data_IF_442303967956
#
_entry.id   IF_442303967956
#
_cell.length_a   1.000
_cell.length_b   1.000
_cell.length_c   1.000
_cell.angle_alpha   90.00
_cell.angle_beta   90.00
_cell.angle_gamma   90.00
#
_symmetry.space_group_name_H-M   'P 1'
#
loop_
_entity.id
_entity.type
_entity.pdbx_description
1 polymer ?
#
# COMPACT_ATOMS: atom_id res chain seq x y z
N UNK A 1 2.09 10.01 -32.27
CA UNK A 1 2.94 9.60 -31.01
C UNK A 1 2.40 8.94 -29.89
N UNK A 2 1.64 7.72 -29.94
CA UNK A 2 0.87 7.87 -28.53
C UNK A 2 0.91 6.94 -27.36
N UNK A 3 0.51 7.62 -26.46
CA UNK A 3 0.69 7.29 -25.20
C UNK A 3 0.19 6.10 -24.56
N UNK A 4 1.22 5.18 -24.72
CA UNK A 4 1.16 3.74 -23.62
C UNK A 4 0.53 3.91 -22.22
N UNK A 5 -0.57 4.50 -21.88
CA UNK A 5 -0.84 4.02 -20.85
C UNK A 5 -0.49 2.98 -19.90
N UNK A 6 0.07 2.79 -19.11
CA UNK A 6 0.18 1.73 -17.96
C UNK A 6 -1.11 1.55 -17.42
N UNK A 7 -1.65 0.59 -17.68
CA UNK A 7 -2.43 -0.12 -16.80
C UNK A 7 -2.40 -1.42 -15.72
N UNK A 8 -1.60 -0.36 -14.93
CA UNK A 8 -1.44 -1.37 -13.59
C UNK A 8 -2.80 -1.79 -13.11
N UNK A 9 -3.19 -3.09 -13.23
CA UNK A 9 -4.00 -3.62 -13.21
C UNK A 9 -4.31 -3.63 -11.57
N UNK A 10 -5.48 -2.81 -11.14
CA UNK A 10 -5.90 -2.66 -9.43
C UNK A 10 -6.13 -4.22 -9.31
N UNK A 11 -5.57 -4.94 -8.94
CA UNK A 11 -6.56 -6.53 -8.17
C UNK A 11 -7.84 -6.29 -7.53
N UNK A 12 -8.97 -6.15 -8.02
CA UNK A 12 -9.61 -6.20 -6.76
C UNK A 12 -9.43 -6.68 -5.55
N UNK A 13 -9.52 -5.92 -4.42
CA UNK A 13 -9.80 -5.43 -3.09
C UNK A 13 -10.88 -6.55 -2.93
N UNK A 14 -10.70 -7.83 -2.86
CA UNK A 14 -12.39 -9.21 -2.49
C UNK A 14 -11.38 -9.07 -0.51
N UNK A 15 -12.03 -7.89 -0.21
CA UNK A 15 -12.73 -7.85 1.20
C UNK A 15 -13.68 -9.16 1.40
N UNK A 16 -13.01 -10.17 1.56
CA UNK A 16 -13.88 -11.71 2.24
C UNK A 16 -14.58 -11.04 3.11
N UNK A 17 -15.53 -10.71 2.73
CA UNK A 17 -16.40 -10.23 4.28
C UNK A 17 -16.94 -11.35 4.94
N UNK A 18 -16.03 -11.54 6.05
CA UNK A 18 -16.24 -13.14 7.00
C UNK A 18 -18.07 -13.16 7.12
N UNK A 19 -18.52 -14.15 6.28
CA UNK A 19 -19.58 -14.89 6.56
C UNK A 19 -19.67 -15.01 7.92
N UNK A 20 -20.41 -14.10 9.21
CA UNK A 20 -20.89 -14.86 10.39
C UNK A 20 -22.16 -15.81 9.93
N UNK A 21 -21.67 -16.85 9.80
CA UNK A 21 -22.70 -18.06 10.25
C UNK A 21 -22.75 -18.43 11.94
N UNK A 22 -24.43 -17.73 12.12
CA UNK A 22 -24.59 -18.35 13.29
C UNK A 22 -24.72 -19.82 13.42
N UNK A 23 -23.21 -19.94 14.27
CA UNK A 23 -22.95 -21.16 14.99
C UNK A 23 -24.26 -21.96 15.63
N UNK A 24 -25.38 -22.33 15.05
CA UNK A 24 -26.68 -23.02 16.19
C UNK A 24 -25.84 -24.35 16.82
N UNK A 25 -26.05 -24.17 17.70
CA UNK A 25 -25.27 -25.57 18.63
C UNK A 25 -26.42 -26.80 18.53
N UNK A 26 -26.22 -26.90 16.78
CA UNK A 26 -26.73 -28.70 17.07
C UNK A 26 -25.65 -29.61 15.43
N UNK A 27 -24.41 -29.26 15.40
CA UNK A 27 -23.54 -29.81 14.48
C UNK A 27 -22.95 -30.83 15.69
N UNK A 28 -22.65 -32.09 15.42
CA UNK A 28 -22.36 -33.38 15.73
C UNK A 28 -20.67 -33.47 15.85
N UNK A 29 -19.84 -33.99 16.51
CA UNK A 29 -18.32 -34.11 16.40
C UNK A 29 -17.47 -34.15 14.99
N UNK A 30 -18.28 -34.79 14.03
CA UNK A 30 -17.87 -34.88 12.45
C UNK A 30 -18.02 -33.64 11.87
N UNK A 31 -19.22 -32.78 12.20
CA UNK A 31 -18.92 -31.27 11.71
C UNK A 31 -18.13 -29.88 12.46
N UNK A 32 -17.66 -29.85 13.95
CA UNK A 32 -16.25 -29.67 14.19
C UNK A 32 -15.00 -29.53 13.56
N UNK A 33 -14.75 -31.39 13.09
CA UNK A 33 -14.27 -31.48 12.47
C UNK A 33 -13.88 -31.31 11.32
N UNK A 34 -14.96 -31.17 10.49
CA UNK A 34 -15.58 -30.21 8.96
C UNK A 34 -14.50 -28.81 9.24
N UNK A 35 -15.50 -28.51 10.45
CA UNK A 35 -14.74 -27.07 10.34
C UNK A 35 -13.07 -26.39 10.72
N UNK A 36 -12.62 -27.35 11.75
CA UNK A 36 -11.57 -27.78 11.60
C UNK A 36 -10.14 -27.84 10.88
N UNK A 37 -11.16 -28.49 9.51
CA UNK A 37 -9.99 -29.49 8.31
C UNK A 37 -10.28 -27.89 7.45
N UNK A 38 -11.56 -26.95 7.18
CA UNK A 38 -11.91 -26.07 6.30
C UNK A 38 -11.18 -24.87 6.92
N UNK A 39 -11.10 -24.26 8.72
CA UNK A 39 -10.23 -23.23 8.65
C UNK A 39 -8.55 -23.85 8.46
N UNK A 40 -7.75 -25.24 9.30
CA UNK A 40 -7.06 -25.57 8.56
C UNK A 40 -6.65 -24.88 7.04
N UNK A 41 -7.31 -25.41 6.13
CA UNK A 41 -7.44 -25.12 4.49
C UNK A 41 -7.49 -23.74 4.22
N UNK A 42 -8.37 -23.00 4.98
CA UNK A 42 -8.34 -21.29 5.06
C UNK A 42 -6.92 -20.33 5.64
N UNK A 43 -6.11 -20.85 6.74
CA UNK A 43 -4.69 -20.86 7.02
C UNK A 43 -3.53 -21.12 6.16
N UNK A 44 -3.92 -22.20 5.46
CA UNK A 44 -2.64 -22.20 4.38
C UNK A 44 -2.76 -21.51 3.32
N UNK A 45 -4.41 -20.71 2.64
CA UNK A 45 -4.44 -19.79 1.72
C UNK A 45 -3.97 -18.52 1.79
N UNK A 46 -4.44 -18.02 3.03
CA UNK A 46 -3.79 -16.96 4.03
C UNK A 46 -2.37 -16.74 4.13
N UNK A 47 -2.05 -17.74 4.54
CA UNK A 47 -0.34 -18.12 4.76
C UNK A 47 0.52 -17.86 3.55
N UNK A 48 -0.30 -18.75 2.16
CA UNK A 48 0.42 -18.42 0.71
C UNK A 48 0.43 -16.82 0.08
N UNK A 49 -0.91 -16.45 0.59
CA UNK A 49 -1.16 -14.69 0.15
C UNK A 49 -0.22 -13.99 1.00
N UNK A 50 0.00 -14.23 2.38
CA UNK A 50 0.85 -13.25 3.03
C UNK A 50 2.80 -13.32 2.61
N UNK A 51 2.90 -14.81 2.47
CA UNK A 51 4.32 -15.16 1.71
C UNK A 51 3.99 -14.06 0.52
N UNK A 52 3.14 -14.16 -0.41
CA UNK A 52 3.59 -13.29 -1.83
C UNK A 52 3.30 -11.78 -1.45
N UNK A 53 2.20 -11.51 -0.41
CA UNK A 53 2.22 -10.38 0.11
C UNK A 53 3.37 -9.27 0.63
N UNK A 54 4.05 -10.09 1.13
CA UNK A 54 5.79 -9.74 1.86
C UNK A 54 6.55 -9.66 0.20
N UNK A 55 6.56 -10.08 -0.61
CA UNK A 55 7.39 -10.05 -1.86
C UNK A 55 7.02 -8.68 -2.10
N UNK A 56 5.70 -8.65 -2.05
CA UNK A 56 5.44 -7.45 -2.79
C UNK A 56 5.03 -6.39 -1.90
N UNK A 57 5.42 -6.58 -0.78
CA UNK A 57 6.14 -5.41 0.15
C UNK A 57 6.99 -4.74 -0.15
N UNK A 58 8.15 -5.86 -0.19
CA UNK A 58 9.56 -5.86 -0.66
C UNK A 58 9.89 -5.55 -2.28
N UNK A 59 8.84 -5.55 -2.98
CA UNK A 59 9.26 -4.96 -4.27
C UNK A 59 8.52 -3.50 -4.51
N UNK A 60 7.64 -3.24 -3.37
CA UNK A 60 7.42 -1.97 -3.06
C UNK A 60 8.01 -0.57 -2.46
N UNK A 61 8.71 -1.44 -1.52
CA UNK A 61 10.15 -0.83 -1.27
C UNK A 61 10.87 -0.66 -2.05
N UNK A 62 11.83 -1.76 -2.50
CA UNK A 62 12.95 -1.50 -3.43
C UNK A 62 12.31 -0.56 -4.61
N UNK A 63 11.08 -0.12 -4.88
CA UNK A 63 10.53 0.60 -6.03
C UNK A 63 10.34 2.02 -5.55
N UNK A 64 9.85 2.56 -4.31
CA UNK A 64 10.24 3.18 -3.09
C UNK A 64 11.11 4.03 -3.24
N UNK A 65 12.26 3.17 -2.85
CA UNK A 65 13.90 3.48 -2.37
C UNK A 65 14.57 3.77 -3.84
N UNK A 66 14.07 3.24 -4.98
CA UNK A 66 14.50 3.78 -6.36
C UNK A 66 13.58 5.19 -7.04
N UNK A 67 12.36 5.08 -6.18
CA UNK A 67 12.00 6.15 -6.81
C UNK A 67 12.69 7.68 -5.97
N UNK A 68 12.90 7.35 -4.48
CA UNK A 68 13.85 8.16 -4.00
C UNK A 68 14.94 8.40 -4.53
N UNK A 69 15.63 7.34 -4.92
CA UNK A 69 17.25 7.75 -5.39
C UNK A 69 16.26 8.79 -6.84
N UNK A 70 15.82 8.08 -7.80
CA UNK A 70 15.21 9.25 -9.04
C UNK A 70 15.01 10.84 -8.27
N UNK A 71 14.29 10.69 -7.52
CA UNK A 71 13.83 11.63 -6.93
C UNK A 71 15.61 12.75 -6.63
N UNK A 72 16.36 12.30 -5.64
CA UNK A 72 17.82 12.74 -5.59
C UNK A 72 18.29 13.53 -6.98
N UNK A 73 18.43 12.38 -8.27
CA UNK A 73 18.61 12.82 -9.40
C UNK A 73 17.65 13.64 -9.93
N UNK A 74 16.76 13.91 -9.99
CA UNK A 74 15.69 14.67 -10.47
C UNK A 74 15.74 16.06 -9.10
N UNK A 75 16.08 16.36 -8.52
CA UNK A 75 16.32 17.17 -7.36
C UNK A 75 17.75 18.74 -8.00
N UNK A 76 18.91 17.15 -8.36
CA UNK A 76 20.04 18.00 -9.03
C UNK A 76 20.08 18.17 -10.30
N UNK A 77 18.63 17.67 -11.16
CA UNK A 77 18.07 18.52 -12.70
C UNK A 77 17.67 20.13 -12.13
N UNK A 78 16.48 19.60 -11.23
CA UNK A 78 15.88 20.97 -10.56
C UNK A 78 16.89 21.88 -10.15
N UNK A 79 17.77 21.65 -9.83
CA UNK A 79 19.07 22.53 -9.03
C UNK A 79 19.57 23.19 -10.20
N UNK A 80 20.10 22.52 -11.25
CA UNK A 80 20.75 22.85 -12.79
C UNK A 80 19.75 23.92 -13.14
N UNK A 81 18.17 23.31 -13.29
CA UNK A 81 17.16 23.87 -13.78
C UNK A 81 17.04 25.40 -13.54
N UNK A 82 17.40 25.53 -12.10
CA UNK A 82 17.14 26.79 -11.39
C UNK A 82 18.45 28.02 -12.04
N UNK A 83 19.60 26.97 -11.83
CA UNK A 83 20.55 28.19 -12.78
C UNK A 83 20.13 28.48 -13.98
N UNK A 84 19.47 28.01 -14.80
CA UNK A 84 19.42 28.07 -15.75
C UNK A 84 17.69 29.45 -16.34
N UNK A 85 17.07 29.04 -15.19
CA UNK A 85 16.47 30.15 -14.64
C UNK A 85 16.71 31.50 -14.08
N UNK A 86 17.68 31.66 -13.53
CA UNK A 86 18.51 32.65 -12.91
C UNK A 86 19.35 33.78 -14.49
N UNK A 87 19.62 32.36 -15.04
CA UNK A 87 20.29 32.98 -16.56
C UNK A 87 19.41 33.54 -17.34
N UNK A 88 17.95 33.54 -17.59
CA UNK A 88 17.44 33.24 -18.49
C UNK A 88 16.38 35.03 -17.37
N UNK A 89 16.83 35.20 -16.37
CA UNK A 89 16.47 36.15 -15.54
C UNK A 89 17.43 37.23 -15.58
N UNK A 90 18.09 36.91 -16.29
CA UNK A 90 19.71 38.12 -16.51
C UNK A 90 19.45 38.37 -17.69
N UNK A 91 19.40 37.64 -18.56
CA UNK A 91 18.71 37.69 -20.53
C UNK A 91 17.36 38.85 -20.10
N UNK A 92 16.40 38.23 -19.70
CA UNK A 92 15.40 39.53 -19.57
C UNK A 92 15.99 40.88 -18.89
N UNK A 93 15.97 41.06 -17.83
CA UNK A 93 16.87 42.36 -17.35
C UNK A 93 17.71 43.16 -18.34
N UNK A 94 18.54 42.27 -18.84
CA UNK A 94 19.30 42.96 -19.95
C UNK A 94 18.59 43.25 -21.09
N UNK A 95 17.64 42.58 -21.66
CA UNK A 95 16.81 43.36 -22.80
C UNK A 95 15.90 44.15 -22.38
N UNK A 96 15.32 43.79 -21.13
CA UNK A 96 14.84 45.78 -20.47
C UNK A 96 15.83 46.50 -20.44
N UNK A 97 16.89 46.60 -20.48
CA UNK A 97 17.68 47.68 -20.25
C UNK A 97 18.32 48.21 -21.70
N UNK A 98 18.56 47.22 -22.88
CA UNK A 98 18.60 47.33 -23.55
C UNK A 98 17.30 48.11 -24.50
N UNK A 99 16.04 47.46 -24.25
CA UNK A 99 15.04 48.30 -25.04
C UNK A 99 14.83 49.77 -24.35
N UNK A 100 14.88 50.06 -23.27
CA UNK A 100 15.04 51.64 -23.32
C UNK A 100 15.91 52.52 -23.43
N UNK A 101 17.65 51.73 -23.87
CA UNK A 101 18.02 52.40 -24.59
C UNK A 101 17.38 52.90 -26.03
N UNK A 102 17.34 51.16 -27.00
CA UNK A 102 16.11 51.76 -28.08
C UNK A 102 15.22 52.90 -28.45
N UNK A 103 13.92 52.56 -27.35
CA UNK A 103 13.21 53.28 -26.84
C UNK A 103 13.76 54.97 -27.19
N UNK A 104 14.70 55.32 -26.03
CA UNK A 104 15.35 56.81 -26.29
C UNK A 104 16.39 57.15 -27.52
N UNK A 105 16.77 56.15 -28.16
CA UNK A 105 17.08 56.55 -29.57
C UNK A 105 16.35 56.27 -30.70
N UNK A 106 15.28 55.71 -30.60
CA UNK A 106 14.00 55.98 -31.16
C UNK A 106 13.38 57.43 -31.33
N UNK A 107 13.51 57.72 -30.11
CA UNK A 107 12.45 59.51 -29.49
C UNK A 107 13.37 60.44 -30.17
N UNK A 108 14.95 60.15 -30.09
CA UNK A 108 15.86 61.61 -30.54
C UNK A 108 15.81 61.26 -31.93
N UNK A 109 15.72 60.11 -32.60
CA UNK A 109 15.90 60.23 -34.34
C UNK A 109 14.51 60.55 -34.84
N UNK A 110 13.01 59.89 -33.89
CA UNK A 110 12.16 60.66 -34.73
C UNK A 110 11.55 62.15 -34.59
N UNK A 111 12.90 62.67 -33.41
CA UNK A 111 12.78 64.42 -33.11
C UNK A 111 13.74 65.21 -33.84
N UNK A 112 15.03 64.60 -34.56
CA UNK A 112 15.84 65.15 -35.67
C UNK A 112 15.05 65.22 -37.22
N UNK A 113 14.08 64.15 -37.12
CA UNK A 113 13.16 63.63 -38.65
C UNK A 113 12.04 65.23 -38.44
N UNK A 114 12.05 65.26 -37.16
CA UNK A 114 10.30 66.21 -37.40
C UNK A 114 10.60 67.34 -37.24
N UNK A 115 12.30 68.05 -37.06
CA UNK A 115 12.55 69.16 -36.58
C UNK A 115 12.80 69.20 -38.31
N UNK A 116 13.44 68.87 -39.08
CA UNK A 116 13.78 68.44 -40.62
C UNK A 116 12.51 68.59 -41.52
N UNK A 117 11.79 68.22 -41.25
CA UNK A 117 9.97 68.06 -41.81
C UNK A 117 9.70 69.56 -41.64
N UNK A 118 9.98 69.86 -40.61
CA UNK A 118 9.26 70.94 -40.17
C UNK A 118 10.31 72.35 -41.05
N UNK A 119 11.04 71.78 -41.03
CA UNK A 119 12.39 73.09 -41.46
C UNK A 119 11.75 72.78 -42.90
N UNK A 120 11.74 71.77 -43.71
CA UNK A 120 11.37 71.63 -45.43
C UNK A 120 9.82 72.31 -45.30
N UNK A 121 9.45 72.24 -44.71
CA UNK A 121 7.50 72.98 -44.91
C UNK A 121 7.43 73.81 -44.70
N UNK A 122 8.67 75.11 -43.90
CA UNK A 122 8.26 76.47 -43.15
C UNK A 122 9.27 76.99 -44.00
N UNK A 123 10.32 76.91 -44.95
CA UNK A 123 11.53 77.54 -45.69
C UNK A 123 10.96 76.89 -47.37
N UNK A 124 9.92 75.83 -47.65
CA UNK A 124 9.72 76.10 -48.62
C UNK A 124 10.89 74.61 -49.56
N UNK A 125 10.72 73.73 -50.29
CA UNK A 125 11.74 72.98 -51.34
C UNK A 125 12.14 73.83 -52.11
N UNK A 126 13.68 74.57 -52.25
CA UNK A 126 13.64 75.53 -53.30
C UNK A 126 13.74 74.73 -54.86
N UNK A 127 13.06 74.98 -55.63
CA UNK A 127 12.74 74.25 -56.86
C UNK A 127 14.12 74.69 -57.99
N UNK A 128 14.60 73.42 -58.29
CA UNK A 128 15.75 73.59 -59.34
C UNK A 128 15.44 75.06 -60.37
N UNK A 129 14.52 74.64 -60.86
CA UNK A 129 14.61 76.08 -61.99
C UNK A 129 14.60 77.03 -61.20
N UNK A 130 14.20 77.72 -60.12
CA UNK A 130 14.16 79.02 -59.34
C UNK A 130 15.75 79.24 -58.49
N UNK A 131 16.95 78.16 -59.07
CA UNK A 131 17.96 78.19 -58.32
C UNK A 131 18.57 78.84 -59.78
N UNK A 132 18.44 78.32 -61.08
CA UNK A 132 18.89 78.50 -62.06
C UNK A 132 18.69 79.56 -62.34
N UNK A 133 17.94 79.93 -62.12
CA UNK A 133 17.67 81.46 -62.49
C UNK A 133 17.77 83.03 -61.48
N UNK A 134 18.54 81.97 -60.35
CA UNK A 134 19.19 82.70 -59.36
C UNK A 134 20.58 82.66 -58.90
N UNK A 135 21.35 82.02 -60.14
CA UNK A 135 23.33 81.75 -60.29
C UNK A 135 23.55 82.61 -60.69
N UNK A 136 24.76 82.87 -60.09
CA UNK A 136 25.54 84.11 -60.68
C UNK A 136 26.20 83.83 -61.75
N UNK A 137 26.67 82.72 -61.94
CA UNK A 137 27.78 81.93 -62.78
C UNK A 137 27.49 80.91 -62.95
N UNK A 138 28.53 79.88 -63.70
CA UNK A 138 28.16 78.86 -64.28
C UNK A 138 28.93 77.85 -62.86
N UNK A 139 29.59 78.26 -62.09
CA UNK A 139 30.30 77.62 -61.02
C UNK A 139 29.08 77.94 -60.03
N UNK A 140 28.82 79.10 -59.61
CA UNK A 140 27.46 78.87 -58.43
C UNK A 140 26.25 78.04 -58.79
N UNK A 141 26.08 78.05 -60.19
CA UNK A 141 25.07 76.59 -59.86
C UNK A 141 25.25 75.73 -59.76
N UNK A 142 26.93 74.86 -60.28
CA UNK A 142 27.39 73.77 -60.02
C UNK A 142 27.75 72.86 -58.76
N UNK A 143 27.91 74.58 -58.12
CA UNK A 143 28.13 74.25 -56.16
C UNK A 143 27.10 73.93 -55.61
N UNK A 144 25.82 74.61 -56.09
CA UNK A 144 24.51 74.83 -55.48
C UNK A 144 23.48 73.53 -55.92
N UNK A 145 23.86 72.97 -56.89
CA UNK A 145 23.20 71.74 -57.16
C UNK A 145 24.05 70.62 -56.53
N UNK A 146 25.49 70.73 -56.64
CA UNK A 146 26.34 70.11 -55.44
C UNK A 146 25.23 69.83 -53.70
N UNK A 147 25.44 71.19 -53.52
CA UNK A 147 24.48 71.10 -52.16
C UNK A 147 23.33 70.47 -51.88
N UNK A 148 22.34 70.86 -53.19
CA UNK A 148 21.28 70.28 -52.40
C UNK A 148 20.96 68.85 -52.92
N UNK A 149 21.90 67.77 -53.93
CA UNK A 149 21.85 66.63 -54.04
C UNK A 149 22.28 66.14 -52.43
N UNK A 150 23.75 66.04 -51.86
CA UNK A 150 23.99 66.58 -50.94
C UNK A 150 23.02 66.75 -49.60
N UNK A 151 21.86 67.38 -50.03
CA UNK A 151 20.64 67.88 -48.72
C UNK A 151 19.80 66.83 -48.94
N UNK A 152 19.44 66.39 -50.31
CA UNK A 152 18.52 65.60 -50.78
C UNK A 152 18.84 64.01 -49.81
N UNK A 153 19.99 63.67 -50.23
CA UNK A 153 20.66 62.19 -49.64
C UNK A 153 20.74 62.25 -48.25
N UNK A 154 20.95 63.72 -47.08
CA UNK A 154 21.47 63.33 -46.42
C UNK A 154 19.58 63.18 -46.02
N UNK A 155 18.57 63.83 -45.92
CA UNK A 155 17.00 63.60 -45.23
C UNK A 155 16.72 61.93 -45.84
N UNK A 156 17.01 61.06 -47.13
CA UNK A 156 16.51 60.19 -47.51
C UNK A 156 17.33 59.36 -46.86
N UNK A 157 18.83 59.68 -46.01
CA UNK A 157 19.69 58.95 -45.23
C UNK A 157 18.74 59.00 -43.93
N UNK A 158 18.65 60.06 -43.04
CA UNK A 158 18.06 60.26 -42.32
C UNK A 158 16.81 59.31 -41.83
N UNK A 159 15.57 59.49 -42.55
CA UNK A 159 14.58 58.50 -42.85
C UNK A 159 14.98 57.19 -42.73
N UNK A 160 15.39 56.79 -43.87
CA UNK A 160 16.01 54.97 -43.50
C UNK A 160 16.46 54.80 -42.32
N UNK A 161 17.51 55.77 -41.86
CA UNK A 161 17.77 55.08 -40.40
C UNK A 161 17.17 55.85 -39.26
N UNK A 162 15.96 55.98 -39.11
CA UNK A 162 14.84 56.38 -37.93
C UNK A 162 14.00 54.99 -38.88
N UNK A 163 13.42 54.39 -39.52
CA UNK A 163 12.78 53.53 -40.20
C UNK A 163 13.88 51.83 -39.43
N UNK A 164 15.35 51.81 -39.63
CA UNK A 164 16.20 51.21 -39.36
C UNK A 164 15.84 51.07 -37.52
N UNK A 165 16.06 52.02 -37.19
CA UNK A 165 15.99 52.58 -35.53
C UNK A 165 14.16 51.73 -35.27
N UNK A 166 13.62 52.24 -35.85
CA UNK A 166 11.77 52.24 -35.65
C UNK A 166 11.90 49.95 -35.65
N UNK A 167 12.77 49.82 -36.53
CA UNK A 167 12.53 48.26 -36.89
C UNK A 167 13.87 47.73 -36.06
N UNK A 168 14.80 47.80 -35.56
CA UNK A 168 15.46 47.82 -34.25
C UNK A 168 14.55 47.53 -33.06
N UNK A 169 14.39 48.21 -32.62
CA UNK A 169 12.70 48.68 -30.93
C UNK A 169 12.07 47.77 -31.44
N UNK A 170 11.65 47.46 -32.29
CA UNK A 170 10.26 46.16 -32.61
C UNK A 170 10.96 45.22 -32.44
N UNK A 171 11.99 44.39 -32.87
CA UNK A 171 12.97 43.29 -32.89
C UNK A 171 13.09 43.49 -31.09
N UNK A 172 13.35 44.13 -30.52
CA UNK A 172 13.71 43.97 -29.45
C UNK A 172 12.43 44.19 -28.52
N UNK A 173 11.55 44.48 -28.45
CA UNK A 173 10.46 44.37 -27.60
C UNK A 173 9.62 42.54 -28.07
N UNK A 174 9.87 42.54 -29.01
CA UNK A 174 9.49 40.50 -29.93
C UNK A 174 10.66 40.12 -29.48
N UNK A 175 11.94 39.88 -29.02
CA UNK A 175 12.59 39.55 -28.28
C UNK A 175 12.45 39.58 -26.04
N UNK A 176 12.01 40.18 -25.88
CA UNK A 176 11.71 40.49 -24.34
C UNK A 176 10.78 39.46 -24.88
N UNK A 177 9.43 39.98 -25.01
CA UNK A 177 8.28 39.27 -24.59
C UNK A 177 8.93 37.58 -25.22
N UNK A 178 9.30 36.81 -26.05
CA UNK A 178 9.83 35.76 -26.23
C UNK A 178 10.83 35.22 -25.02
N UNK A 179 11.55 36.08 -24.32
CA UNK A 179 12.32 35.78 -23.36
C UNK A 179 11.45 35.44 -22.21
N UNK A 180 10.41 36.23 -21.78
CA UNK A 180 9.84 36.41 -20.61
C UNK A 180 8.89 35.18 -20.18
N UNK A 181 8.14 34.89 -21.90
CA UNK A 181 7.37 33.26 -22.21
C UNK A 181 8.62 32.44 -21.88
N UNK A 182 9.32 32.27 -22.14
CA UNK A 182 10.25 31.32 -22.27
C UNK A 182 10.97 30.61 -20.17
N UNK A 183 11.00 32.16 -19.92
CA UNK A 183 11.08 32.04 -18.42
C UNK A 183 9.69 31.65 -17.30
N UNK A 184 8.52 32.35 -18.21
CA UNK A 184 7.51 31.79 -17.40
C UNK A 184 6.91 29.82 -17.51
N UNK A 185 7.38 29.77 -19.01
CA UNK A 185 7.10 28.17 -19.13
C UNK A 185 7.88 27.23 -18.24
N UNK A 186 9.73 27.83 -18.17
CA UNK A 186 10.28 26.92 -17.15
C UNK A 186 10.46 27.26 -15.85
N UNK A 187 9.96 28.06 -15.35
CA UNK A 187 9.45 28.03 -13.93
C UNK A 187 8.50 26.74 -13.84
N UNK A 188 7.30 27.41 -14.80
CA UNK A 188 6.07 26.28 -14.80
C UNK A 188 6.89 25.11 -14.66
N UNK A 189 7.76 24.62 -15.46
CA UNK A 189 7.89 23.09 -15.83
C UNK A 189 9.02 22.67 -14.42
N UNK A 190 9.84 23.72 -13.82
CA UNK A 190 10.38 23.16 -12.29
C UNK A 190 9.46 22.84 -11.37
N UNK A 191 8.27 23.87 -10.90
CA UNK A 191 6.95 23.74 -10.14
C UNK A 191 6.60 22.31 -10.47
N UNK A 192 6.07 21.74 -11.57
CA UNK A 192 5.41 20.66 -12.24
C UNK A 192 6.40 19.59 -11.89
N UNK A 193 7.65 19.49 -11.90
CA UNK A 193 8.55 18.43 -11.78
C UNK A 193 8.72 18.19 -10.46
N UNK A 194 8.59 19.80 -9.64
CA UNK A 194 9.04 19.39 -7.93
C UNK A 194 7.36 18.48 -7.77
N UNK A 195 6.61 19.14 -7.96
CA UNK A 195 5.21 18.46 -7.91
C UNK A 195 4.78 16.81 -7.72
N UNK A 196 5.18 16.81 -9.05
CA UNK A 196 5.07 15.47 -9.63
C UNK A 196 6.23 14.34 -8.92
N UNK A 197 7.23 14.89 -8.43
CA UNK A 197 8.32 13.94 -7.67
C UNK A 197 7.37 13.67 -5.86
N UNK A 198 6.79 14.98 -5.30
CA UNK A 198 6.57 15.51 -3.82
C UNK A 198 5.01 13.92 -4.28
N UNK A 199 4.28 14.04 -5.42
CA UNK A 199 2.98 12.98 -5.51
C UNK A 199 3.35 11.73 -5.93
N UNK A 200 4.49 11.12 -6.67
CA UNK A 200 5.36 10.16 -6.76
C UNK A 200 5.81 9.49 -5.24
N UNK A 201 6.34 10.12 -4.34
CA UNK A 201 7.03 9.42 -2.82
C UNK A 201 5.54 9.27 -2.18
N UNK A 202 4.37 10.25 -2.49
CA UNK A 202 2.74 10.13 -1.64
C UNK A 202 2.36 8.96 -1.78
N UNK A 203 2.21 8.72 -3.32
CA UNK A 203 2.03 7.77 -3.59
C UNK A 203 2.67 6.23 -3.19
N UNK A 204 3.66 6.11 -3.70
CA UNK A 204 4.77 5.09 -2.48
C UNK A 204 4.60 4.94 -1.52
N UNK A 205 4.53 5.79 -0.33
CA UNK A 205 4.64 5.70 1.05
C UNK A 205 2.94 4.90 0.87
N UNK A 206 1.94 5.66 0.39
CA UNK A 206 0.34 4.94 0.32
C UNK A 206 0.42 3.53 0.26
N UNK A 207 0.94 3.23 -1.06
CA UNK A 207 1.21 1.83 -1.40
C UNK A 207 1.42 0.85 -0.30
N UNK A 208 2.97 1.19 -0.03
CA UNK A 208 3.29 0.56 0.95
C UNK A 208 2.73 0.35 2.84
N UNK A 209 2.08 1.61 2.70
CA UNK A 209 1.00 1.26 4.26
C UNK A 209 -0.06 0.61 3.75
N UNK A 210 -0.47 0.34 2.36
CA UNK A 210 -1.73 -0.29 2.50
C UNK A 210 -1.26 -1.47 2.66
N UNK A 211 -0.09 -2.14 1.97
CA UNK A 211 0.42 -3.74 1.84
C UNK A 211 0.43 -3.86 3.25
N UNK A 212 1.17 -3.05 4.06
CA UNK A 212 1.88 -3.31 5.39
C UNK A 212 0.63 -3.91 5.95
N UNK A 213 -0.62 -2.84 6.16
CA UNK A 213 -1.99 -2.62 6.95
C UNK A 213 -3.02 -4.64 6.08
N UNK A 214 -2.67 -4.77 4.61
CA UNK A 214 -3.26 -6.09 4.23
C UNK A 214 -2.38 -7.43 5.22
N UNK A 215 -1.09 -7.09 5.28
CA UNK A 215 -0.05 -8.30 6.01
C UNK A 215 -0.67 -8.45 7.08
N UNK A 216 -0.82 -7.41 8.04
CA UNK A 216 -1.28 -7.21 9.49
C UNK A 216 -2.65 -7.88 9.68
N UNK A 217 -3.54 -7.38 8.91
CA UNK A 217 -4.95 -8.19 8.77
C UNK A 217 -4.79 -9.36 8.74
N UNK A 218 -4.81 -10.36 7.76
CA UNK A 218 -4.04 -11.47 7.38
C UNK A 218 -3.25 -12.23 8.56
N UNK A 219 -2.37 -11.51 9.47
CA UNK A 219 -1.99 -12.55 10.47
C UNK A 219 -2.92 -12.70 11.49
N UNK A 220 -3.81 -11.50 12.02
CA UNK A 220 -4.62 -11.21 13.04
C UNK A 220 -5.78 -12.42 12.55
N UNK A 221 -6.26 -12.84 11.31
CA UNK A 221 -7.43 -13.86 10.61
C UNK A 221 -6.69 -15.13 11.29
N UNK A 222 -5.22 -15.30 10.50
CA UNK A 222 -4.95 -16.74 11.16
C UNK A 222 -4.86 -16.96 12.70
N UNK A 223 -4.30 -15.89 13.70
CA UNK A 223 -4.20 -16.48 14.81
C UNK A 223 -5.99 -16.21 15.60
N UNK A 224 -6.57 -15.87 14.76
CA UNK A 224 -8.24 -16.17 15.14
C UNK A 224 -8.50 -17.71 14.92
N UNK A 225 -8.20 -17.73 13.52
CA UNK A 225 -8.59 -19.13 13.07
C UNK A 225 -8.13 -20.13 14.27
N UNK A 226 -7.01 -20.10 14.25
CA UNK A 226 -6.04 -21.07 15.36
C UNK A 226 -7.07 -21.02 16.08
N UNK A 227 -7.36 -19.90 17.25
CA UNK A 227 -8.02 -20.16 18.57
C UNK A 227 -9.22 -20.87 18.79
N UNK A 228 -9.85 -20.36 17.04
CA UNK A 228 -11.16 -21.26 16.78
C UNK A 228 -11.30 -22.99 16.91
N UNK A 229 -9.93 -23.45 15.99
CA UNK A 229 -9.27 -24.51 16.33
C UNK A 229 -8.98 -25.23 17.21
N UNK A 230 -8.55 -24.43 18.36
CA UNK A 230 -8.34 -24.77 19.75
C UNK A 230 -9.63 -25.24 20.16
N UNK A 231 -10.61 -24.32 20.12
CA UNK A 231 -11.86 -24.58 20.88
C UNK A 231 -12.75 -25.16 20.21
N UNK A 232 -12.47 -25.68 18.89
CA UNK A 232 -13.64 -26.97 18.43
C UNK A 232 -13.06 -28.19 18.82
N UNK A 233 -11.44 -28.47 19.26
CA UNK A 233 -10.50 -29.40 19.58
C UNK A 233 -10.89 -29.51 21.03
N UNK A 234 -11.32 -28.81 22.08
CA UNK A 234 -11.34 -28.75 23.48
C UNK A 234 -12.31 -29.06 23.35
N UNK A 235 -14.03 -28.96 22.72
CA UNK A 235 -15.14 -29.34 22.68
C UNK A 235 -15.84 -31.05 21.72
N UNK A 236 -14.71 -31.21 21.09
CA UNK A 236 -14.59 -32.39 20.38
C UNK A 236 -14.34 -33.41 21.34
N UNK A 237 -13.05 -33.25 22.17
CA UNK A 237 -12.61 -34.42 23.30
C UNK A 237 -13.59 -33.71 24.38
N UNK A 238 -14.06 -33.05 24.77
CA UNK A 238 -15.06 -32.95 25.78
C UNK A 238 -16.55 -33.87 25.34
N UNK A 239 -17.01 -33.77 24.06
CA UNK A 239 -18.06 -34.93 24.01
C UNK A 239 -17.89 -36.08 23.17
N UNK A 240 -16.37 -36.64 22.86
CA UNK A 240 -16.02 -37.69 22.84
C UNK A 240 -16.28 -38.33 24.26
N UNK A 241 -15.43 -37.59 25.69
CA UNK A 241 -15.64 -38.10 27.14
C UNK A 241 -16.52 -38.47 27.20
N UNK A 242 -18.17 -37.43 27.05
CA UNK A 242 -19.22 -37.50 27.47
C UNK A 242 -19.98 -38.73 26.82
N UNK A 243 -19.92 -39.08 25.53
CA UNK A 243 -20.27 -39.99 24.78
C UNK A 243 -19.49 -41.43 25.25
N UNK A 244 -18.39 -41.01 25.53
CA UNK A 244 -17.89 -42.27 26.45
C UNK A 244 -18.22 -42.65 27.60
N UNK A 245 -18.90 -42.03 28.49
CA UNK A 245 -19.18 -41.69 29.75
C UNK A 245 -20.57 -42.70 29.45
N UNK A 246 -21.62 -42.07 28.62
CA UNK A 246 -23.33 -42.16 28.41
C UNK A 246 -22.81 -44.19 27.84
N UNK A 247 -21.96 -44.59 26.76
CA UNK A 247 -21.78 -45.27 26.19
C UNK A 247 -21.49 -46.46 27.75
N UNK A 248 -20.68 -46.25 28.22
CA UNK A 248 -20.36 -47.24 29.54
C UNK A 248 -21.55 -47.14 30.56
N UNK A 249 -22.21 -46.08 30.74
CA UNK A 249 -23.53 -46.37 32.08
C UNK A 249 -24.60 -46.62 30.83
N UNK A 250 -24.80 -46.98 29.89
CA UNK A 250 -26.15 -47.44 28.86
C UNK A 250 -25.42 -49.03 29.20
N UNK A 251 -24.15 -49.45 28.99
CA UNK A 251 -24.06 -50.91 28.84
C UNK A 251 -23.95 -51.22 30.42
N UNK A 252 -23.46 -50.61 31.66
CA UNK A 252 -23.87 -50.14 32.96
C UNK A 252 -25.60 -51.06 33.00
N UNK A 253 -26.51 -50.22 32.46
CA UNK A 253 -28.08 -50.41 33.03
C UNK A 253 -28.39 -51.46 31.91
N UNK A 254 -27.65 -52.06 31.09
CA UNK A 254 -28.02 -53.13 29.93
C UNK A 254 -27.16 -54.32 30.98
N UNK A 255 -26.57 -54.52 31.16
CA UNK A 255 -25.88 -55.59 32.38
C UNK A 255 -26.32 -55.85 33.63
N UNK A 256 -27.07 -54.64 34.11
CA UNK A 256 -27.36 -54.75 35.65
C UNK A 256 -26.72 -54.36 36.54
N UNK A 257 -25.52 -53.39 36.25
CA UNK A 257 -25.18 -52.17 36.89
C UNK A 257 -25.74 -51.08 37.57
N UNK A 258 -25.05 -50.35 38.24
CA UNK A 258 -23.95 -49.84 38.09
C UNK A 258 -23.02 -50.94 39.14
N UNK A 259 -21.98 -51.14 38.88
CA UNK A 259 -20.76 -52.19 39.79
C UNK A 259 -19.42 -51.01 39.83
N UNK A 260 -18.74 -51.18 40.88
CA UNK A 260 -17.51 -50.84 41.20
C UNK A 260 -16.52 -50.64 40.07
N UNK A 261 -16.65 -50.75 39.08
CA UNK A 261 -16.01 -50.87 38.43
C UNK A 261 -16.36 -51.43 36.36
N UNK A 262 -15.66 -51.11 35.67
CA UNK A 262 -16.29 -51.52 34.18
C UNK A 262 -16.95 -52.64 34.30
N UNK A 263 -18.24 -52.32 33.77
CA UNK A 263 -19.26 -53.70 33.95
C UNK A 263 -19.16 -54.39 33.36
N UNK A 264 -18.35 -54.39 32.14
CA UNK A 264 -17.49 -55.51 31.54
C UNK A 264 -17.06 -56.39 32.06
N UNK A 265 -16.09 -55.95 32.69
CA UNK A 265 -15.08 -56.71 33.71
C UNK A 265 -15.75 -57.49 34.49
N UNK A 266 -16.84 -56.71 35.08
CA UNK A 266 -18.11 -57.72 36.54
C UNK A 266 -18.62 -58.75 36.06
N UNK A 267 -18.94 -58.67 34.68
CA UNK A 267 -19.75 -59.47 33.96
C UNK A 267 -19.01 -60.99 33.62
N UNK A 268 -17.95 -60.61 32.62
CA UNK A 268 -16.99 -61.71 32.48
C UNK A 268 -16.36 -62.28 33.62
N UNK A 269 -16.07 -61.87 34.81
CA UNK A 269 -15.54 -62.44 36.13
C UNK A 269 -16.10 -62.86 36.85
N UNK A 270 -17.56 -62.73 37.35
CA UNK A 270 -18.89 -63.19 38.03
C UNK A 270 -20.43 -63.37 37.33
N UNK A 271 -20.70 -62.56 36.32
CA UNK A 271 -21.52 -62.50 35.75
C UNK A 271 -22.34 -61.59 36.54
N UNK A 272 -22.16 -61.10 37.46
CA UNK A 272 -22.90 -59.89 38.27
C UNK A 272 -23.12 -60.35 39.81
N UNK A 273 -22.73 -61.68 39.66
CA UNK A 273 -22.95 -62.00 40.69
C UNK A 273 -22.36 -61.97 42.56
N UNK A 274 -22.67 -61.14 43.36
CA UNK A 274 -22.19 -60.89 44.26
C UNK A 274 -21.70 -62.11 45.39
N UNK A 275 -22.48 -63.44 45.46
CA UNK A 275 -22.13 -64.65 46.17
C UNK A 275 -21.70 -65.09 45.37
N UNK A 276 -20.83 -65.10 44.09
CA UNK A 276 -20.06 -65.93 43.24
C UNK A 276 -18.80 -66.20 44.23
N UNK A 277 -18.63 -67.67 43.92
CA UNK A 277 -17.31 -68.10 44.76
C UNK A 277 -16.39 -68.99 43.89
N UNK A 278 -15.37 -69.19 43.32
CA UNK A 278 -14.09 -69.34 42.38
C UNK A 278 -13.99 -70.44 43.92
N UNK A 279 -14.16 -72.19 43.51
CA UNK A 279 -14.09 -72.65 44.39
C UNK A 279 -12.26 -73.31 44.05
N UNK A 280 -11.45 -72.73 42.90
CA UNK A 280 -10.08 -73.18 42.99
C UNK A 280 -9.22 -72.26 43.76
N UNK A 281 -9.72 -70.98 43.61
CA UNK A 281 -8.55 -69.59 44.15
C UNK A 281 -9.63 -69.14 44.98
N UNK A 282 -10.83 -69.68 45.25
CA UNK A 282 -11.53 -68.66 46.24
C UNK A 282 -12.04 -67.40 46.45
N UNK A 283 -11.51 -66.91 45.32
CA UNK A 283 -11.57 -65.56 45.08
C UNK A 283 -13.39 -65.63 44.68
N UNK A 284 -14.12 -64.44 45.09
CA UNK A 284 -15.46 -64.13 45.76
C UNK A 284 -15.98 -62.85 45.60
N UNK A 285 -17.76 -63.23 45.32
CA UNK A 285 -17.96 -61.84 45.27
C UNK A 285 -18.34 -61.37 43.88
N UNK A 286 -19.08 -60.48 43.22
CA UNK A 286 -19.11 -59.69 42.35
C UNK A 286 -18.08 -59.55 41.64
N UNK A 287 -16.76 -59.39 42.02
CA UNK A 287 -15.57 -59.05 41.67
C UNK A 287 -14.48 -60.23 41.49
N UNK A 288 -14.91 -60.79 42.07
CA UNK A 288 -13.95 -62.09 42.10
C UNK A 288 -12.40 -61.63 42.60
N UNK A 289 -12.60 -61.00 43.89
CA UNK A 289 -11.41 -60.84 44.24
C UNK A 289 -10.71 -61.73 45.58
N UNK A 290 -9.74 -62.04 45.31
CA UNK A 290 -8.82 -62.78 46.17
C UNK A 290 -8.84 -62.16 47.60
N UNK A 291 -8.91 -63.33 48.54
CA UNK A 291 -8.92 -63.23 50.30
C UNK A 291 -7.92 -62.29 50.63
N UNK A 292 -6.98 -62.61 50.49
CA UNK A 292 -5.30 -62.03 50.65
C UNK A 292 -5.44 -60.41 50.41
N UNK A 293 -5.97 -60.13 49.29
CA UNK A 293 -6.51 -58.93 48.93
C UNK A 293 -7.25 -58.01 49.56
N UNK A 294 -8.50 -58.89 49.59
CA UNK A 294 -9.81 -58.53 50.20
C UNK A 294 -9.45 -57.88 51.33
N UNK A 295 -8.40 -58.65 52.26
CA UNK A 295 -8.21 -58.42 53.83
C UNK A 295 -7.05 -57.12 53.99
N UNK A 296 -6.13 -57.25 53.22
CA UNK A 296 -5.00 -55.85 52.34
C UNK A 296 -6.17 -54.63 52.13
N UNK A 297 -6.85 -54.73 51.90
CA UNK A 297 -8.30 -53.07 51.53
C UNK A 297 -8.73 -53.04 52.73
N UNK A 298 -9.04 -53.91 53.72
CA UNK A 298 -9.93 -53.74 54.84
C UNK A 298 -10.90 -54.45 54.34
N UNK A 299 -11.09 -55.43 54.19
CA UNK A 299 -12.25 -56.32 54.13
C UNK A 299 -12.73 -57.34 55.38
N UNK A 300 -13.73 -57.34 55.41
CA UNK A 300 -13.63 -58.70 57.00
C UNK A 300 -14.70 -59.63 56.44
N UNK A 301 -14.52 -61.15 57.02
CA UNK A 301 -15.09 -62.05 56.33
C UNK A 301 -13.99 -62.61 55.33
N UNK A 302 -15.24 -63.16 54.24
CA UNK A 302 -14.65 -63.62 53.09
C UNK A 302 -15.71 -62.83 51.99
N UNK A 303 -14.88 -62.85 50.84
CA UNK A 303 -15.38 -61.29 49.34
C UNK A 303 -16.70 -61.52 49.14
N UNK A 304 -17.73 -63.00 48.98
CA UNK A 304 -18.44 -62.82 48.76
C UNK A 304 -19.74 -63.45 49.74
N UNK A 305 -19.43 -63.09 51.18
CA UNK A 305 -20.18 -62.84 52.11
C UNK A 305 -20.50 -61.38 52.90
N UNK A 306 -19.61 -60.38 52.04
CA UNK A 306 -19.65 -59.68 52.31
C UNK A 306 -20.81 -59.06 51.66
N UNK A 307 -21.27 -57.34 52.15
CA UNK A 307 -22.58 -56.91 51.91
C UNK A 307 -22.11 -56.06 50.31
N UNK A 308 -22.92 -55.90 49.59
CA UNK A 308 -22.94 -54.73 48.29
C UNK A 308 -21.85 -53.94 48.36
N UNK A 309 -22.20 -53.24 49.08
CA UNK A 309 -21.28 -52.05 49.47
C UNK A 309 -20.28 -52.25 49.97
N UNK A 310 -19.62 -53.13 50.99
CA UNK A 310 -18.44 -53.51 50.99
C UNK A 310 -18.09 -53.98 49.83
N UNK A 311 -18.28 -54.81 49.25
CA UNK A 311 -17.65 -55.43 47.72
C UNK A 311 -17.38 -54.20 46.82
N UNK A 312 -18.37 -53.33 46.68
CA UNK A 312 -18.42 -52.25 45.88
C UNK A 312 -17.08 -51.44 46.48
N UNK A 313 -17.08 -51.05 47.56
CA UNK A 313 -16.75 -49.80 48.53
C UNK A 313 -14.65 -51.01 48.17
N UNK A 314 -14.40 -51.81 48.72
CA UNK A 314 -13.26 -52.26 48.34
C UNK A 314 -12.86 -52.47 46.68
N UNK A 315 -13.61 -53.24 45.90
CA UNK A 315 -13.19 -53.42 44.52
C UNK A 315 -13.40 -51.97 43.64
N UNK A 316 -13.59 -50.55 44.46
CA UNK A 316 -13.23 -48.75 43.78
C UNK A 316 -12.30 -49.40 44.47
N UNK A 317 -11.67 -49.77 45.62
CA UNK A 317 -10.31 -48.99 46.04
C UNK A 317 -9.24 -49.62 45.55
N UNK A 318 -9.62 -51.01 45.32
CA UNK A 318 -8.30 -51.63 44.14
C UNK A 318 -8.37 -51.20 42.67
N UNK A 319 -9.29 -51.13 41.80
CA UNK A 319 -9.30 -50.33 40.85
C UNK A 319 -8.75 -48.81 40.99
N UNK A 320 -9.32 -48.12 41.73
CA UNK A 320 -8.32 -46.53 41.86
C UNK A 320 -6.91 -46.72 42.02
N UNK A 321 -6.42 -47.74 42.83
CA UNK A 321 -4.93 -48.03 42.72
C UNK A 321 -4.47 -48.62 41.80
N UNK A 322 -4.87 -49.77 41.18
CA UNK A 322 -4.54 -50.54 40.45
C UNK A 322 -5.24 -50.68 38.62
N UNK A 323 -5.74 -50.08 38.15
CA UNK A 323 -6.95 -49.49 37.08
C UNK A 323 -7.38 -51.14 36.86
N UNK A 324 -6.96 -51.87 35.97
CA UNK A 324 -8.22 -53.25 34.98
C UNK A 324 -7.01 -54.12 35.66
N UNK A 325 -5.83 -53.65 36.23
CA UNK A 325 -4.67 -55.16 36.33
C UNK A 325 -4.88 -56.39 37.29
N UNK A 326 -5.75 -55.95 38.19
CA UNK A 326 -6.14 -57.33 39.30
C UNK A 326 -7.62 -58.49 38.73
N UNK A 327 -8.19 -58.11 37.37
CA UNK A 327 -9.07 -58.28 37.13
C UNK A 327 -8.59 -59.37 35.33
N UNK A 328 -8.44 -60.72 35.53
CA UNK A 328 -8.49 -61.15 34.30
C UNK A 328 -9.38 -61.13 32.87
N UNK A 329 -10.51 -60.37 32.90
CA UNK A 329 -11.40 -59.69 32.28
C UNK A 329 -11.08 -58.13 32.01
N UNK A 330 -10.14 -58.11 32.38
CA UNK A 330 -9.77 -56.24 32.29
C UNK A 330 -9.13 -55.46 31.43
#
# INVERSE_FOLDING_TARGET
MSRRSALLAAGPAAAVLAALLPVAAAGGIASLEQDSAAARGQIERIADQLNQGRSDLESADERAAASAQRESKMNRLVANGAERSAQLEDRVAAATAGLEQARQRLARARRVLSDRLVAIYMSGTPELSGLVLAASDYGDLATRDEYLEAVRDSDTRLASRVRQVRGEFEREVDRLSRLEEKAAAHLAALSAARDGIAAARAAAESAAARLASVNSARRAEIEDLKARIADWEKEIRKREAASAAEAEAEVARALGGPYAIPTYIVMCESGGNYSALNPSSGAGGAYQILPSTWKTYGGEGLPHEASKEEQDRIAGLIYADSGTSPWVCG
#
